data_IF_212365267613
#
_entry.id   IF_212365267613
#
_cell.length_a   1.000
_cell.length_b   1.000
_cell.length_c   1.000
_cell.angle_alpha   90.00
_cell.angle_beta   90.00
_cell.angle_gamma   90.00
#
_symmetry.space_group_name_H-M   'P 1'
#
loop_
_entity.id
_entity.type
_entity.pdbx_description
1 polymer ?
#
# COMPACT_ATOMS: atom_id res chain seq x y z
N UNK A 1 4.16 16.37 -21.91
CA UNK A 1 5.19 15.32 -23.15
C UNK A 1 4.45 14.19 -23.16
N UNK A 2 3.46 13.87 -24.37
CA UNK A 2 2.94 12.68 -24.31
C UNK A 2 3.69 11.71 -25.20
N UNK A 3 3.68 10.08 -24.13
CA UNK A 3 4.63 9.28 -24.16
C UNK A 3 4.61 8.10 -25.13
N UNK A 4 3.41 8.52 -26.11
CA UNK A 4 2.99 7.71 -27.17
C UNK A 4 3.80 7.02 -27.78
N UNK A 5 4.91 7.11 -28.29
CA UNK A 5 6.45 6.15 -28.46
C UNK A 5 7.03 5.59 -27.92
N UNK A 6 6.20 5.17 -26.70
CA UNK A 6 7.29 4.57 -25.33
C UNK A 6 8.79 4.98 -25.21
N UNK A 7 9.13 5.47 -25.58
CA UNK A 7 10.80 5.93 -26.16
C UNK A 7 11.16 6.33 -24.20
N UNK A 8 10.45 7.08 -23.34
CA UNK A 8 10.14 7.57 -22.03
C UNK A 8 10.36 6.15 -21.01
N UNK A 9 9.40 5.30 -21.42
CA UNK A 9 9.10 4.10 -20.75
C UNK A 9 10.57 3.04 -20.73
N UNK A 10 11.30 3.14 -21.83
CA UNK A 10 11.96 2.56 -22.00
C UNK A 10 13.41 2.99 -21.49
N UNK A 11 13.38 4.55 -21.49
CA UNK A 11 14.79 4.90 -20.84
C UNK A 11 14.96 4.90 -19.40
N UNK A 12 13.31 5.37 -18.48
CA UNK A 12 12.86 4.79 -17.20
C UNK A 12 13.62 3.16 -17.19
N UNK A 13 13.11 2.50 -17.80
CA UNK A 13 13.35 0.99 -17.68
C UNK A 13 15.40 0.48 -18.09
N UNK A 14 15.47 1.43 -18.26
CA UNK A 14 17.42 1.44 -18.48
C UNK A 14 17.98 2.05 -17.45
N UNK A 15 17.52 3.42 -17.04
CA UNK A 15 17.88 3.89 -15.90
C UNK A 15 17.76 2.77 -14.63
N UNK A 16 16.29 2.07 -14.77
CA UNK A 16 16.50 0.80 -13.28
C UNK A 16 17.22 -0.11 -13.90
N UNK A 17 17.28 -1.17 -14.57
CA UNK A 17 18.75 -1.84 -14.87
C UNK A 17 19.87 -1.17 -14.27
N UNK A 18 19.88 0.10 -14.34
CA UNK A 18 21.53 0.69 -14.25
C UNK A 18 21.40 0.70 -12.30
N UNK A 19 20.38 0.78 -11.60
CA UNK A 19 20.20 0.85 -10.10
C UNK A 19 20.34 0.16 -9.85
N UNK A 20 19.37 -1.15 -10.18
CA UNK A 20 19.71 -2.61 -9.92
C UNK A 20 21.42 -3.08 -10.12
N UNK A 21 21.98 -3.03 -11.32
CA UNK A 21 23.40 -3.22 -11.36
C UNK A 21 24.18 -2.69 -10.10
N UNK A 22 23.86 -1.26 -10.23
CA UNK A 22 24.86 -0.40 -9.10
C UNK A 22 24.48 -1.01 -7.54
N UNK A 23 23.36 -1.74 -7.57
CA UNK A 23 23.01 -2.25 -6.24
C UNK A 23 23.57 -3.44 -5.96
N UNK A 24 23.68 -4.11 -6.78
CA UNK A 24 24.62 -5.33 -6.43
C UNK A 24 25.73 -5.46 -6.29
N UNK A 25 26.43 -4.55 -6.72
CA UNK A 25 27.85 -4.59 -6.41
C UNK A 25 28.03 -3.03 -5.44
N UNK A 26 27.28 -2.46 -5.09
CA UNK A 26 27.58 -1.51 -4.03
C UNK A 26 28.31 -2.09 -2.34
N UNK A 27 29.36 -1.28 -2.27
CA UNK A 27 29.66 -1.47 -0.53
C UNK A 27 28.43 -0.78 0.02
N UNK A 28 28.57 -1.02 1.79
CA UNK A 28 27.63 -0.53 2.73
C UNK A 28 27.72 1.25 2.40
N UNK A 29 29.11 1.97 2.18
CA UNK A 29 28.82 3.03 1.99
C UNK A 29 28.19 4.01 0.91
N UNK A 30 28.30 3.33 -0.22
CA UNK A 30 27.19 3.31 -1.59
C UNK A 30 26.22 3.21 -1.16
N UNK A 31 25.40 2.04 -0.65
CA UNK A 31 23.94 1.74 -0.63
C UNK A 31 23.74 2.43 1.04
N UNK A 32 24.22 3.16 1.39
CA UNK A 32 23.87 4.22 2.40
C UNK A 32 23.54 5.54 1.76
N UNK A 33 24.23 5.78 0.47
CA UNK A 33 24.13 7.19 0.11
C UNK A 33 22.89 6.72 -1.35
N UNK A 34 23.12 5.47 -1.90
CA UNK A 34 21.47 5.98 -2.45
C UNK A 34 20.46 5.50 -1.93
N UNK A 35 20.35 4.60 -0.53
CA UNK A 35 19.28 5.08 0.29
C UNK A 35 18.52 6.58 0.66
N UNK A 36 20.17 7.13 1.03
CA UNK A 36 19.91 8.51 1.41
C UNK A 36 18.94 9.23 0.48
N UNK A 37 19.38 9.29 -1.02
CA UNK A 37 19.29 9.98 -1.87
C UNK A 37 17.44 9.35 -2.20
N UNK A 38 17.14 8.47 -2.71
CA UNK A 38 16.19 7.95 -2.78
C UNK A 38 15.10 8.23 -2.03
N UNK A 39 15.01 8.33 -0.32
CA UNK A 39 14.31 8.91 0.80
C UNK A 39 14.08 10.48 0.96
N UNK A 40 15.36 11.50 0.13
CA UNK A 40 15.35 12.84 -0.35
C UNK A 40 14.27 13.16 -1.40
N UNK A 41 14.45 12.38 -2.06
CA UNK A 41 14.24 12.29 -3.83
C UNK A 41 12.65 12.10 -3.62
N UNK A 42 11.83 11.13 -3.37
CA UNK A 42 10.16 10.37 -2.96
C UNK A 42 9.33 11.87 -2.71
N UNK A 43 9.48 12.84 -2.94
CA UNK A 43 8.92 14.08 -2.26
C UNK A 43 8.16 15.33 -3.19
N UNK A 44 7.76 14.92 -4.84
CA UNK A 44 7.46 15.42 -5.84
C UNK A 44 8.06 15.98 -6.79
N UNK A 45 9.87 15.91 -6.28
CA UNK A 45 10.72 16.73 -7.47
C UNK A 45 11.17 15.75 -8.47
N UNK A 46 10.90 14.61 -8.88
CA UNK A 46 10.96 13.80 -9.50
C UNK A 46 9.67 13.66 -10.46
N UNK A 47 9.56 13.16 -11.54
CA UNK A 47 8.40 13.13 -12.37
C UNK A 47 7.84 11.47 -11.84
N UNK A 48 6.59 11.94 -11.72
CA UNK A 48 5.84 10.87 -10.90
C UNK A 48 5.99 9.37 -11.19
N UNK A 49 6.03 9.00 -12.46
CA UNK A 49 6.27 7.59 -12.97
C UNK A 49 7.74 7.17 -12.49
N UNK A 50 8.93 8.09 -12.27
CA UNK A 50 10.40 7.93 -11.96
C UNK A 50 10.15 7.71 -10.43
N UNK A 51 9.22 8.39 -9.46
CA UNK A 51 9.21 8.29 -8.24
C UNK A 51 8.82 6.57 -7.74
N UNK A 52 7.21 6.10 -8.61
CA UNK A 52 7.57 4.28 -8.43
C UNK A 52 8.13 3.88 -8.48
N UNK A 53 9.12 3.62 -9.67
CA UNK A 53 10.15 3.20 -9.62
C UNK A 53 11.22 3.02 -8.72
N UNK A 54 11.94 4.10 -8.31
CA UNK A 54 12.40 4.77 -7.00
C UNK A 54 11.91 4.36 -5.53
N UNK A 55 10.49 4.19 -5.70
CA UNK A 55 9.71 3.57 -4.34
C UNK A 55 10.19 2.60 -4.36
N UNK A 56 9.86 1.72 -5.51
CA UNK A 56 9.68 -0.12 -5.43
C UNK A 56 10.84 -0.56 -5.21
N UNK A 57 12.19 0.30 -5.73
CA UNK A 57 14.00 0.00 -5.59
C UNK A 57 13.89 0.10 -3.82
N UNK A 58 13.32 0.91 -3.17
CA UNK A 58 14.00 1.34 -2.25
C UNK A 58 12.70 0.53 -1.24
N UNK A 59 11.42 -0.19 -1.43
CA UNK A 59 11.02 -0.99 -0.58
C UNK A 59 11.33 -2.67 -0.74
N UNK A 60 12.10 -3.08 -1.84
CA UNK A 60 12.25 -4.04 -2.10
C UNK A 60 13.88 -4.58 -1.73
N UNK A 61 14.89 -3.80 -2.54
CA UNK A 61 16.55 -3.90 -2.50
C UNK A 61 17.05 -3.97 -0.67
N UNK A 62 16.74 -2.40 -0.20
CA UNK A 62 16.88 -1.96 0.82
C UNK A 62 15.97 -3.29 1.85
N UNK A 63 16.95 -4.33 2.44
CA UNK A 63 16.59 -4.95 3.16
C UNK A 63 17.03 -5.47 4.42
N UNK A 64 18.08 -4.54 4.87
CA UNK A 64 18.80 -5.17 5.80
C UNK A 64 18.54 -4.57 7.47
N UNK A 65 18.21 -4.85 8.05
CA UNK A 65 17.74 -4.37 9.72
C UNK A 65 17.80 -2.88 9.58
N UNK A 66 18.77 -2.28 9.20
CA UNK A 66 18.86 -0.56 9.69
C UNK A 66 18.42 0.19 8.17
N UNK A 67 17.94 -0.15 7.24
CA UNK A 67 17.38 0.11 6.35
C UNK A 67 15.40 -0.45 6.82
N UNK A 68 15.06 -1.45 7.40
CA UNK A 68 13.97 -1.74 7.75
C UNK A 68 13.11 -1.03 8.92
N UNK A 69 14.27 -0.32 9.65
CA UNK A 69 14.06 -0.03 10.85
C UNK A 69 13.48 2.10 10.13
N UNK A 70 14.92 2.38 9.44
CA UNK A 70 14.67 3.39 8.52
C UNK A 70 13.08 3.80 7.60
N UNK A 71 12.80 2.49 7.10
CA UNK A 71 11.99 2.46 6.30
C UNK A 71 10.28 2.62 6.84
N UNK A 72 10.30 2.52 8.52
CA UNK A 72 9.18 1.85 8.76
C UNK A 72 9.06 3.71 9.63
N UNK A 73 10.11 4.10 10.02
CA UNK A 73 10.27 5.59 10.37
C UNK A 73 9.45 6.82 9.49
N UNK A 74 10.82 6.52 8.25
CA UNK A 74 10.04 7.21 6.63
C UNK A 74 8.97 6.41 6.31
N UNK A 75 7.92 5.66 6.12
CA UNK A 75 6.65 5.39 5.39
C UNK A 75 5.89 5.87 6.80
N UNK A 76 6.18 6.02 8.10
CA UNK A 76 5.12 6.99 8.98
C UNK A 76 4.96 8.15 9.22
N UNK A 77 6.29 8.99 8.64
CA UNK A 77 6.69 10.17 8.26
C UNK A 77 5.64 10.63 7.44
N UNK A 78 5.72 9.87 6.26
CA UNK A 78 5.51 10.25 4.70
C UNK A 78 3.32 10.38 5.18
N UNK A 79 2.71 9.17 5.60
CA UNK A 79 1.91 9.42 6.19
C UNK A 79 1.30 10.47 7.11
N UNK A 80 1.94 10.98 7.52
CA UNK A 80 1.83 11.94 8.72
C UNK A 80 1.51 13.05 8.18
N UNK A 81 2.51 13.24 6.76
CA UNK A 81 2.21 14.27 6.67
C UNK A 81 1.89 14.50 5.56
N UNK A 82 1.02 13.66 4.64
CA UNK A 82 -0.10 13.57 3.70
C UNK A 82 -1.88 13.50 4.31
N UNK A 83 -1.34 13.43 5.96
CA UNK A 83 -2.74 13.60 6.75
C UNK A 83 -2.74 15.02 7.12
N UNK A 84 -2.03 16.43 7.11
CA UNK A 84 -1.60 17.40 7.17
C UNK A 84 -2.24 18.53 5.77
N UNK A 85 -2.04 17.73 4.61
CA UNK A 85 -2.17 18.29 3.29
C UNK A 85 -3.80 18.21 3.11
N UNK A 86 -4.55 19.49 2.08
CA UNK A 86 -5.86 19.00 2.10
C UNK A 86 -6.25 17.90 1.37
N UNK A 87 -7.41 17.34 1.43
CA UNK A 87 -7.93 16.36 1.30
C UNK A 87 -8.35 16.33 -0.19
N UNK A 88 -8.22 15.50 -1.15
CA UNK A 88 -7.85 15.44 -2.51
C UNK A 88 -7.78 14.12 -2.78
N UNK A 89 -8.11 13.84 -4.22
CA UNK A 89 -8.02 12.36 -4.91
C UNK A 89 -6.92 12.20 -4.64
N UNK A 90 -5.82 12.81 -4.90
CA UNK A 90 -4.22 12.61 -5.24
C UNK A 90 -3.54 12.35 -3.40
N UNK A 91 -3.74 12.96 -2.59
CA UNK A 91 -3.56 12.94 -1.30
C UNK A 91 -4.37 11.89 -0.38
N UNK A 92 -5.55 11.53 -0.47
CA UNK A 92 -5.90 10.25 -0.20
C UNK A 92 -5.20 8.61 -0.69
N UNK A 93 -5.31 8.84 -1.97
CA UNK A 93 -4.43 7.64 -2.66
C UNK A 93 -2.76 7.74 -2.13
N UNK A 94 -2.07 8.74 -2.06
CA UNK A 94 -0.48 8.47 -1.56
C UNK A 94 -0.69 8.38 0.13
N UNK A 95 -1.86 8.85 0.93
CA UNK A 95 -1.68 8.88 2.44
C UNK A 95 -2.36 6.82 2.31
N UNK A 96 -3.63 6.58 1.46
CA UNK A 96 -2.96 4.99 1.95
C UNK A 96 -2.36 3.97 1.13
N UNK A 97 -1.69 4.54 -0.04
CA UNK A 97 -0.47 3.73 -0.51
C UNK A 97 0.92 3.71 0.92
N UNK A 98 1.30 4.94 1.36
CA UNK A 98 2.34 4.70 2.24
C UNK A 98 2.13 4.09 2.73
N UNK A 99 0.00 3.98 3.76
CA UNK A 99 -0.04 3.21 4.75
C UNK A 99 0.14 1.60 4.64
N UNK A 100 -0.21 1.19 3.13
CA UNK A 100 -0.14 0.34 2.46
C UNK A 100 1.26 -0.50 3.11
N UNK A 101 2.15 0.53 3.01
CA UNK A 101 3.70 0.18 2.56
C UNK A 101 4.22 0.32 4.04
N UNK A 102 3.79 1.05 5.00
CA UNK A 102 3.83 0.64 6.46
C UNK A 102 3.54 -0.37 6.79
N UNK A 103 1.88 -0.87 6.83
CA UNK A 103 2.31 -1.81 7.29
C UNK A 103 2.34 -3.28 6.36
N UNK A 104 3.37 -3.37 5.71
CA UNK A 104 3.71 -4.32 4.75
C UNK A 104 5.02 -4.37 5.72
N UNK A 105 5.85 -3.49 5.87
CA UNK A 105 7.19 -3.44 7.02
C UNK A 105 6.72 -4.18 8.16
N UNK A 106 5.89 -3.24 8.87
CA UNK A 106 5.14 -4.00 10.19
C UNK A 106 5.12 -5.27 10.23
N UNK A 107 4.85 -6.24 9.15
CA UNK A 107 4.35 -7.59 9.11
C UNK A 107 6.26 -7.98 8.29
N UNK A 108 6.81 -7.46 7.74
CA UNK A 108 8.44 -8.02 7.55
C UNK A 108 9.11 -7.97 8.63
N UNK A 109 8.81 -6.99 9.57
CA UNK A 109 9.77 -7.16 10.92
C UNK A 109 9.15 -7.90 12.32
N UNK A 110 7.58 -7.95 11.57
CA UNK A 110 7.60 -9.32 12.87
C UNK A 110 6.50 -8.82 13.77
N UNK A 111 6.09 -7.51 13.28
CA UNK A 111 5.50 -6.81 14.26
C UNK A 111 3.75 -7.61 14.76
N UNK A 112 3.49 -7.70 16.58
CA UNK A 112 2.20 -8.20 16.50
C UNK A 112 1.42 -7.72 15.99
N UNK A 113 0.40 -8.85 15.79
CA UNK A 113 -0.70 -8.37 14.98
C UNK A 113 -1.50 -7.16 15.13
N UNK A 114 -1.93 -7.42 17.02
CA UNK A 114 -2.68 -6.24 17.33
C UNK A 114 -2.33 -4.69 16.87
N UNK A 115 -0.85 -4.65 16.56
CA UNK A 115 -0.27 -3.27 16.48
C UNK A 115 -0.48 -3.05 14.70
N UNK A 116 -1.07 -4.14 14.13
CA UNK A 116 -1.05 -3.89 12.91
C UNK A 116 -2.57 -3.40 12.61
N UNK A 117 -3.33 -4.00 13.54
CA UNK A 117 -5.04 -3.73 13.52
C UNK A 117 -5.29 -2.54 13.61
N UNK A 118 -4.05 -2.19 15.17
CA UNK A 118 -4.26 -0.41 15.29
C UNK A 118 -4.00 -0.01 14.57
N UNK A 119 -2.45 0.10 13.67
CA UNK A 119 -2.50 0.94 12.14
C UNK A 119 -3.49 0.93 11.72
N UNK A 120 -4.31 -0.06 11.00
CA UNK A 120 -5.41 -0.21 10.43
C UNK A 120 -6.49 0.84 10.49
N UNK A 121 -6.71 0.63 11.68
CA UNK A 121 -8.27 1.45 12.22
C UNK A 121 -7.41 2.64 12.67
N UNK A 122 -6.22 3.49 12.51
CA UNK A 122 -5.59 5.02 12.58
C UNK A 122 -5.76 5.33 11.42
N UNK A 123 -5.89 4.52 10.71
CA UNK A 123 -6.01 5.05 8.77
C UNK A 123 -7.23 4.37 7.95
N UNK A 124 -8.39 3.96 9.15
CA UNK A 124 -9.17 3.35 8.33
C UNK A 124 -10.31 4.07 7.50
N UNK A 125 -10.22 5.25 7.66
CA UNK A 125 -11.01 5.96 6.41
C UNK A 125 -10.44 5.69 4.46
N UNK A 126 -9.34 5.46 4.48
CA UNK A 126 -8.87 4.89 3.59
C UNK A 126 -9.64 3.74 3.10
N UNK A 127 -10.14 3.19 1.75
CA UNK A 127 -10.91 2.09 1.56
C UNK A 127 -9.89 1.02 1.26
N UNK A 128 -8.34 1.45 0.79
CA UNK A 128 -7.88 0.23 0.76
C UNK A 128 -6.77 -0.16 1.77
N UNK A 129 -6.93 0.53 2.71
CA UNK A 129 -6.94 -0.24 4.30
C UNK A 129 -7.72 -1.21 5.00
N UNK A 130 -9.37 -0.49 4.35
CA UNK A 130 -10.21 -1.71 4.91
C UNK A 130 -10.00 -2.78 4.15
N UNK A 131 -9.70 -2.91 2.67
CA UNK A 131 -9.55 -4.05 1.64
C UNK A 131 -8.57 -5.12 2.03
N UNK A 132 -7.06 -4.40 2.49
CA UNK A 132 -5.92 -4.99 3.37
C UNK A 132 -6.29 -6.05 4.72
N UNK A 133 -7.33 -5.06 5.25
CA UNK A 133 -7.78 -5.55 6.96
C UNK A 133 -8.85 -6.96 6.46
N UNK A 134 -9.44 -6.82 5.70
CA UNK A 134 -11.01 -7.72 4.96
C UNK A 134 -10.18 -8.59 4.35
N UNK A 135 -9.34 -8.87 3.96
CA UNK A 135 -8.17 -9.89 2.98
C UNK A 135 -7.25 -10.85 4.13
N UNK A 136 -7.01 -9.88 5.11
CA UNK A 136 -6.46 -10.66 6.64
C UNK A 136 -7.22 -11.59 7.70
N UNK A 137 -8.36 -10.96 7.35
CA UNK A 137 -9.61 -11.81 8.01
C UNK A 137 -9.97 -12.99 7.24
N UNK A 138 -10.15 -12.93 6.14
CA UNK A 138 -10.13 -14.13 5.39
C UNK A 138 -8.94 -15.06 5.37
N UNK A 139 -7.86 -14.56 5.23
CA UNK A 139 -6.46 -14.99 5.21
C UNK A 139 -6.61 -16.36 6.50
N UNK A 140 -7.36 -15.97 7.73
CA UNK A 140 -7.15 -16.28 8.69
C UNK A 140 -8.33 -16.74 9.64
N UNK A 141 -9.81 -17.22 8.75
CA UNK A 141 -10.78 -17.70 8.34
C UNK A 141 -11.79 -16.93 9.37
N UNK A 142 -11.68 -15.94 9.90
CA UNK A 142 -12.60 -14.67 10.20
C UNK A 142 -13.10 -14.58 9.45
N UNK A 143 -14.52 -15.17 9.05
CA UNK A 143 -14.98 -15.00 8.22
C UNK A 143 -16.00 -13.20 8.65
N UNK A 144 -16.56 -13.58 9.86
CA UNK A 144 -17.62 -12.77 10.80
C UNK A 144 -16.92 -11.09 10.66
N UNK A 145 -15.68 -11.19 11.22
CA UNK A 145 -15.02 -9.92 11.12
C UNK A 145 -15.16 -9.30 9.49
N UNK A 146 -14.25 -10.24 8.56
CA UNK A 146 -15.11 -9.74 7.12
C UNK A 146 -16.22 -9.28 6.27
N UNK A 147 -17.34 -9.70 7.29
CA UNK A 147 -18.51 -9.33 6.96
C UNK A 147 -18.88 -8.60 7.64
N UNK A 148 -18.84 -7.95 8.70
CA UNK A 148 -19.36 -6.72 9.34
C UNK A 148 -18.10 -5.84 9.02
N UNK A 149 -17.22 -5.89 8.61
CA UNK A 149 -16.21 -5.02 8.28
C UNK A 149 -16.66 -4.60 7.01
N UNK A 150 -17.09 -5.22 5.95
CA UNK A 150 -17.64 -5.09 4.23
C UNK A 150 -18.60 -4.24 4.16
N UNK A 151 -19.69 -4.77 5.32
CA UNK A 151 -21.15 -4.02 5.29
C UNK A 151 -20.56 -2.54 5.81
N UNK A 152 -19.79 -2.20 6.88
CA UNK A 152 -19.51 -1.17 7.29
C UNK A 152 -19.23 -0.40 6.14
N UNK A 153 -17.86 -0.65 5.14
CA UNK A 153 -17.33 -0.03 4.00
C UNK A 153 -18.46 0.02 3.20
N UNK A 154 -18.89 -0.55 2.96
CA UNK A 154 -20.19 -0.35 1.88
C UNK A 154 -21.22 1.21 2.22
N UNK A 155 -20.96 1.30 3.64
CA UNK A 155 -22.06 2.55 4.43
C UNK A 155 -20.99 3.79 4.22
N UNK A 156 -19.56 3.97 4.36
CA UNK A 156 -18.66 4.55 4.28
C UNK A 156 -18.49 4.89 2.95
N UNK A 157 -18.26 3.84 2.13
CA UNK A 157 -18.30 4.57 0.65
C UNK A 157 -19.75 4.56 -0.31
N UNK A 158 -20.92 4.71 0.74
CA UNK A 158 -21.62 4.37 -0.10
C UNK A 158 -21.98 5.73 -1.55
N UNK A 159 -21.64 6.37 -1.56
CA UNK A 159 -21.12 7.67 -2.84
C UNK A 159 -20.12 6.88 -4.17
N UNK A 160 -19.57 5.82 -3.71
CA UNK A 160 -18.51 5.46 -4.74
C UNK A 160 -18.77 4.20 -4.98
N UNK A 161 -19.92 4.35 -5.85
CA UNK A 161 -20.71 2.73 -6.42
C UNK A 161 -19.63 2.03 -7.03
N UNK A 162 -18.71 2.49 -7.35
CA UNK A 162 -17.80 1.28 -8.06
C UNK A 162 -17.31 0.51 -6.86
N UNK A 163 -17.03 1.38 -5.54
CA UNK A 163 -16.68 0.45 -4.43
C UNK A 163 -17.27 -0.27 -3.97
N UNK A 164 -18.72 0.43 -3.58
CA UNK A 164 -19.86 -0.05 -2.88
C UNK A 164 -20.14 -1.87 -3.90
N UNK A 165 -20.01 -1.58 -5.08
CA UNK A 165 -20.19 -3.12 -6.07
C UNK A 165 -18.98 -4.11 -6.11
N UNK A 166 -17.57 -3.10 -5.45
CA UNK A 166 -16.74 -4.61 -5.09
C UNK A 166 -16.69 -5.38 -3.80
N UNK A 167 -17.03 -4.55 -2.73
CA UNK A 167 -17.39 -4.98 -1.45
C UNK A 167 -18.89 -5.73 -1.36
N UNK A 168 -20.08 -5.64 -2.34
CA UNK A 168 -20.90 -6.26 -2.69
C UNK A 168 -20.60 -7.65 -3.12
N UNK A 169 -19.54 -7.82 -4.65
CA UNK A 169 -19.32 -9.24 -4.59
C UNK A 169 -18.34 -9.46 -3.84
N UNK A 170 -17.42 -9.02 -2.97
CA UNK A 170 -16.44 -9.82 -2.15
C UNK A 170 -17.17 -10.27 -1.14
N UNK A 171 -18.63 -9.87 -0.51
CA UNK A 171 -19.25 -10.24 0.52
C UNK A 171 -20.46 -11.55 0.46
N UNK A 172 -20.38 -11.53 -1.10
CA UNK A 172 -21.19 -12.30 -1.66
C UNK A 172 -20.34 -13.71 -1.48
N UNK A 173 -18.83 -13.43 -1.93
CA UNK A 173 -17.42 -14.46 -1.72
C UNK A 173 -17.47 -15.22 -0.70
N UNK A 174 -17.84 -14.22 0.30
CA UNK A 174 -17.31 -14.86 1.78
C UNK A 174 -18.47 -15.43 2.20
N UNK A 175 -19.40 -15.35 2.11
CA UNK A 175 -20.96 -16.11 2.67
C UNK A 175 -21.04 -17.58 1.94
N UNK A 176 -20.33 -17.59 0.83
CA UNK A 176 -20.16 -18.76 -0.17
C UNK A 176 -18.97 -19.69 0.61
N UNK A 177 -18.03 -18.93 0.95
CA UNK A 177 -16.47 -19.22 1.48
C UNK A 177 -17.38 -20.40 3.01
N UNK A 178 -17.99 -18.89 3.71
CA UNK A 178 -18.04 -19.52 5.08
C UNK A 178 -19.55 -20.21 5.35
N UNK A 179 -19.99 -20.73 3.74
CA UNK A 179 -21.03 -22.03 3.84
C UNK A 179 -22.55 -21.39 4.34
N UNK A 180 -22.77 -20.29 4.60
CA UNK A 180 -24.00 -19.04 4.72
C UNK A 180 -24.95 -18.96 3.42
N UNK A 181 -24.97 -19.66 2.63
CA UNK A 181 -25.82 -20.43 1.90
C UNK A 181 -27.52 -19.32 1.45
N UNK A 182 -27.97 -19.07 2.77
CA UNK A 182 -29.04 -18.35 2.97
C UNK A 182 -28.44 -16.61 2.61
N UNK A 183 -27.72 -16.59 2.79
CA UNK A 183 -27.49 -14.44 2.68
C UNK A 183 -26.31 -14.70 1.28
N UNK A 184 -25.61 -16.06 0.94
CA UNK A 184 -25.27 -15.89 -0.50
C UNK A 184 -26.07 -15.75 -1.40
N UNK A 185 -27.73 -16.14 -1.18
CA UNK A 185 -29.08 -16.05 -1.97
C UNK A 185 -29.48 -14.94 -1.91
N UNK A 186 -29.63 -14.26 -1.41
CA UNK A 186 -29.72 -12.90 -0.79
C UNK A 186 -29.15 -11.55 -1.28
N UNK A 187 -28.23 -12.18 -2.38
CA UNK A 187 -27.02 -10.71 -2.37
C UNK A 187 -27.11 -11.57 -3.83
N UNK A 188 -27.82 -12.05 -4.83
CA UNK A 188 -28.49 -12.56 -6.23
C UNK A 188 -29.13 -11.40 -6.55
#
# INVERSE_FOLDING_TARGET
MDDSDGGTGMFADQCMQIWEEILDYADEETEDAIYTWFTEHLNGSIIDYMEEYIENILMERFTKEKYLKAKLEYTERKVTELKQVPESWSSNYQAAKWSLRHIRLMEETGYPKVDIDCYCKQNWKYSDIRKYYISKCEEQGNYKEAIEVLKESMELDSQQRGLVNQYSFKLKEIYKLSGNMEAYKQQL
#
